data_IF_585689207671
#
_entry.id   IF_585689207671
#
_cell.length_a   1.000
_cell.length_b   1.000
_cell.length_c   1.000
_cell.angle_alpha   90.00
_cell.angle_beta   90.00
_cell.angle_gamma   90.00
#
_symmetry.space_group_name_H-M   'P 1'
#
loop_
_entity.id
_entity.type
_entity.pdbx_description
1 polymer ?
#
# COMPACT_ATOMS: atom_id res chain seq x y z
N UNK A 1 44.98 -9.56 -1.57
CA UNK A 1 43.46 -9.85 -0.64
C UNK A 1 42.67 -8.35 -1.40
N UNK A 2 41.69 -8.91 -2.48
CA UNK A 2 40.96 -7.81 -2.55
C UNK A 2 40.14 -7.21 -1.75
N UNK A 3 40.38 -5.85 -1.69
CA UNK A 3 39.80 -4.95 -0.39
C UNK A 3 37.97 -5.07 -1.01
N UNK A 4 37.46 -6.06 -0.27
CA UNK A 4 35.95 -5.92 -0.17
C UNK A 4 35.32 -4.29 0.68
N UNK A 5 34.84 -4.28 -0.07
CA UNK A 5 34.20 -2.45 -0.17
C UNK A 5 32.99 -2.94 0.62
N UNK A 6 32.97 -3.10 1.80
CA UNK A 6 32.32 -3.81 3.33
C UNK A 6 31.03 -2.45 2.95
N UNK A 7 31.72 -1.40 3.67
CA UNK A 7 31.03 -0.02 3.41
C UNK A 7 29.74 0.35 2.67
N UNK A 8 29.91 -0.15 1.33
CA UNK A 8 28.98 0.15 0.48
C UNK A 8 28.05 -0.76 0.51
N UNK A 9 28.33 -2.22 1.04
CA UNK A 9 27.00 -3.42 0.95
C UNK A 9 26.47 -2.82 2.24
N UNK A 10 26.95 -2.86 3.39
CA UNK A 10 26.21 -1.83 4.59
C UNK A 10 25.46 -0.66 4.48
N UNK A 11 26.19 0.48 3.43
CA UNK A 11 24.95 0.86 3.23
C UNK A 11 23.31 0.97 2.20
N UNK A 12 23.90 -0.28 1.48
CA UNK A 12 22.76 -0.79 1.03
C UNK A 12 21.71 -1.56 1.65
N UNK A 13 22.04 -1.91 2.89
CA UNK A 13 21.88 -2.78 4.04
C UNK A 13 20.78 -1.78 4.99
N UNK A 14 21.37 -0.32 5.33
CA UNK A 14 20.37 0.15 5.61
C UNK A 14 19.35 1.09 4.81
N UNK A 15 19.60 1.11 3.63
CA UNK A 15 18.77 1.87 2.20
C UNK A 15 17.19 0.72 3.06
N UNK A 16 17.99 -0.65 2.89
CA UNK A 16 16.85 -1.45 2.47
C UNK A 16 16.04 -1.69 3.86
N UNK A 17 16.78 -1.23 5.07
CA UNK A 17 15.77 -1.33 5.92
C UNK A 17 15.05 -0.30 6.17
N UNK A 18 15.44 1.02 5.56
CA UNK A 18 14.52 2.37 5.50
C UNK A 18 13.52 1.97 4.41
N UNK A 19 13.51 1.55 3.14
CA UNK A 19 12.22 1.23 2.46
C UNK A 19 11.60 0.39 3.19
N UNK A 20 12.05 -1.06 3.52
CA UNK A 20 11.08 -2.25 4.27
C UNK A 20 10.33 -1.17 5.13
N UNK A 21 10.60 -0.49 6.53
CA UNK A 21 10.15 0.44 7.27
C UNK A 21 8.85 1.32 6.42
N UNK A 22 9.54 2.05 5.42
CA UNK A 22 7.96 2.91 4.81
C UNK A 22 7.53 2.06 4.23
N UNK A 23 7.48 0.55 3.36
CA UNK A 23 6.58 0.26 2.75
C UNK A 23 5.18 -0.67 3.70
N UNK A 24 6.10 -0.97 5.36
CA UNK A 24 5.30 -1.06 6.27
C UNK A 24 4.46 -0.06 6.66
N UNK A 25 4.54 0.89 6.93
CA UNK A 25 3.83 2.20 6.76
C UNK A 25 3.07 2.09 6.09
N UNK A 26 3.31 2.29 4.83
CA UNK A 26 2.45 2.53 3.86
C UNK A 26 1.26 1.39 4.05
N UNK A 27 1.76 0.43 3.90
CA UNK A 27 0.53 -0.96 3.77
C UNK A 27 -0.44 -0.73 5.09
N UNK A 28 -0.40 -0.38 6.04
CA UNK A 28 -1.14 -0.87 6.87
C UNK A 28 -1.43 0.28 7.64
N UNK A 29 -1.15 1.60 6.95
CA UNK A 29 -1.66 3.02 7.63
C UNK A 29 -3.03 3.80 6.84
N UNK A 30 -3.74 3.79 7.54
CA UNK A 30 -5.51 4.59 6.57
C UNK A 30 -5.47 5.56 6.16
N UNK A 31 -4.25 6.45 5.18
CA UNK A 31 -3.55 7.32 4.65
C UNK A 31 -3.52 7.48 3.37
N UNK A 32 -4.35 6.22 2.35
CA UNK A 32 -4.14 6.23 0.74
C UNK A 32 -4.84 7.50 0.17
N UNK A 33 -5.91 7.50 0.27
CA UNK A 33 -7.04 8.63 0.07
C UNK A 33 -7.24 9.63 1.49
N UNK A 34 -7.80 10.74 1.07
CA UNK A 34 -8.09 11.97 2.08
C UNK A 34 -9.42 12.91 1.28
N UNK A 35 -10.43 12.86 1.73
CA UNK A 35 -11.53 13.63 1.16
C UNK A 35 -12.21 13.97 2.54
N UNK A 36 -13.05 15.43 1.72
CA UNK A 36 -13.95 15.85 2.31
C UNK A 36 -15.18 15.70 2.15
N UNK A 37 -16.33 15.70 2.85
CA UNK A 37 -17.80 15.92 2.22
C UNK A 37 -18.63 16.59 2.75
N UNK A 38 -19.43 17.40 1.80
CA UNK A 38 -20.38 18.37 2.19
C UNK A 38 -21.63 17.86 1.84
N UNK A 39 -22.26 18.75 3.01
CA UNK A 39 -23.80 18.70 2.81
C UNK A 39 -24.19 19.74 2.88
N UNK A 40 -25.39 19.74 2.75
CA UNK A 40 -25.85 21.83 2.78
C UNK A 40 -26.43 21.85 4.36
N UNK A 41 -27.00 21.18 5.15
CA UNK A 41 -27.47 21.14 6.08
C UNK A 41 -26.32 21.01 7.44
N UNK A 42 -25.06 20.65 7.07
CA UNK A 42 -24.31 20.03 8.59
C UNK A 42 -23.56 20.99 9.33
N UNK A 43 -23.13 21.31 9.74
CA UNK A 43 -22.44 21.84 11.02
C UNK A 43 -21.08 22.87 10.67
N UNK A 44 -20.50 21.02 9.96
CA UNK A 44 -19.17 21.08 9.20
C UNK A 44 -19.02 20.68 8.26
N UNK A 45 -18.09 20.26 7.17
CA UNK A 45 -17.69 19.11 5.90
C UNK A 45 -16.98 18.06 7.23
N UNK A 46 -17.76 16.72 6.35
CA UNK A 46 -17.23 15.52 7.24
C UNK A 46 -15.92 15.33 6.39
N UNK A 47 -15.33 14.43 7.44
CA UNK A 47 -13.68 14.11 6.87
C UNK A 47 -13.68 12.53 6.79
N UNK A 48 -12.94 12.46 5.76
CA UNK A 48 -13.08 10.62 5.47
C UNK A 48 -11.35 10.22 5.06
N UNK A 49 -10.85 9.48 5.49
CA UNK A 49 -9.52 8.99 5.23
C UNK A 49 -9.40 7.37 4.90
N UNK A 50 -8.60 6.69 4.49
CA UNK A 50 -8.65 5.44 4.16
C UNK A 50 -7.66 5.15 3.51
N UNK A 51 -7.09 3.71 3.92
CA UNK A 51 -5.94 2.94 2.89
C UNK A 51 -6.01 1.90 2.04
N UNK A 52 -5.69 0.86 1.91
CA UNK A 52 -5.46 0.18 1.27
C UNK A 52 -7.10 -1.27 1.67
N UNK A 53 -7.26 -1.20 3.25
CA UNK A 53 -8.26 -2.11 3.79
C UNK A 53 -8.96 -1.09 4.85
N UNK A 54 -8.60 -0.49 5.63
CA UNK A 54 -9.43 -0.30 6.91
C UNK A 54 -9.55 1.63 6.17
N UNK A 55 -10.54 2.42 7.01
CA UNK A 55 -10.37 3.79 7.09
C UNK A 55 -11.37 4.39 8.36
N UNK A 56 -11.81 5.65 8.42
CA UNK A 56 -12.42 6.61 9.30
C UNK A 56 -12.78 7.73 8.42
N UNK A 57 -14.11 7.11 9.02
CA UNK A 57 -15.07 8.67 8.95
C UNK A 57 -15.73 9.40 9.55
N UNK A 58 -15.29 10.73 9.68
CA UNK A 58 -15.91 11.84 10.71
C UNK A 58 -16.94 12.60 10.47
N UNK A 59 -18.16 12.26 10.80
CA UNK A 59 -19.37 12.80 10.01
C UNK A 59 -19.79 14.20 11.48
N UNK A 60 -19.62 15.35 10.63
CA UNK A 60 -20.20 16.39 11.11
C UNK A 60 -21.47 17.49 10.97
N UNK A 61 -21.95 16.74 10.30
CA UNK A 61 -23.61 16.87 10.39
C UNK A 61 -24.20 17.96 11.61
N UNK A 62 -24.08 17.03 13.03
CA UNK A 62 -24.26 17.86 14.21
C UNK A 62 -23.28 18.72 14.98
N UNK A 63 -23.19 19.47 16.12
CA UNK A 63 -22.32 20.04 16.65
C UNK A 63 -21.29 18.78 17.38
N UNK A 64 -21.85 17.92 17.87
CA UNK A 64 -21.21 16.64 18.22
C UNK A 64 -20.82 15.72 17.05
N UNK A 65 -19.71 15.54 16.54
CA UNK A 65 -18.90 14.79 15.43
C UNK A 65 -19.14 12.93 15.78
N UNK A 66 -19.92 12.35 15.07
CA UNK A 66 -19.85 10.88 15.13
C UNK A 66 -18.37 10.23 14.04
N UNK A 67 -18.30 9.07 15.16
CA UNK A 67 -17.11 8.55 14.13
C UNK A 67 -17.31 7.23 13.76
N UNK A 68 -16.78 6.69 12.97
CA UNK A 68 -17.15 5.78 12.24
C UNK A 68 -15.91 4.88 11.72
N UNK A 69 -15.93 3.51 12.23
CA UNK A 69 -14.59 2.92 11.18
C UNK A 69 -15.15 1.99 9.84
N UNK A 70 -14.46 2.37 8.65
CA UNK A 70 -14.36 2.22 7.48
C UNK A 70 -13.62 0.52 7.18
N UNK A 71 -14.31 -0.64 6.69
CA UNK A 71 -12.99 -1.60 6.42
C UNK A 71 -13.83 -1.95 5.00
N UNK A 72 -13.01 -1.93 4.27
CA UNK A 72 -13.07 -2.55 2.36
C UNK A 72 -13.51 -3.64 2.57
N UNK A 73 -15.36 -3.91 1.52
CA UNK A 73 -15.19 -4.93 1.14
C UNK A 73 -15.69 -4.74 -0.18
N UNK A 74 -15.45 -6.07 -0.20
CA UNK A 74 -15.40 -6.71 -2.09
C UNK A 74 -16.33 -7.73 -2.09
N UNK A 75 -17.67 -7.20 -3.05
CA UNK A 75 -17.85 -8.68 -4.07
C UNK A 75 -17.71 -9.38 -5.29
N UNK A 76 -16.79 -10.09 -4.84
CA UNK A 76 -15.85 -10.88 -5.99
C UNK A 76 -16.44 -11.91 -7.43
N UNK A 77 -18.23 -11.90 -6.76
CA UNK A 77 -18.72 -12.17 -8.04
C UNK A 77 -19.22 -10.71 -9.14
N UNK A 78 -19.26 -9.46 -8.63
CA UNK A 78 -19.77 -8.30 -9.33
C UNK A 78 -18.51 -7.95 -9.50
N UNK A 79 -16.88 -7.90 -9.28
CA UNK A 79 -15.68 -7.30 -9.54
C UNK A 79 -15.79 -5.60 -8.57
N UNK A 80 -16.70 -5.79 -7.65
CA UNK A 80 -16.85 -3.93 -6.95
C UNK A 80 -16.60 -4.53 -5.79
N UNK A 81 -15.81 -3.20 -5.38
CA UNK A 81 -15.39 -2.96 -3.61
C UNK A 81 -16.07 -1.39 -3.41
N UNK A 82 -16.77 -1.45 -2.12
CA UNK A 82 -16.83 -0.27 -1.22
C UNK A 82 -16.46 -0.43 0.00
N UNK A 83 -15.96 1.15 0.31
CA UNK A 83 -16.05 1.10 1.84
C UNK A 83 -17.06 1.13 3.01
N UNK A 84 -17.48 0.12 3.98
CA UNK A 84 -18.44 -0.26 4.65
C UNK A 84 -18.17 0.21 5.76
N UNK A 85 -19.15 0.56 6.60
CA UNK A 85 -19.02 1.07 8.24
C UNK A 85 -19.60 -0.17 9.06
N UNK A 86 -20.54 -1.35 8.41
CA UNK A 86 -21.18 -2.51 8.90
C UNK A 86 -20.32 -3.09 9.80
N UNK A 87 -20.35 -3.26 11.68
CA UNK A 87 -19.81 -4.14 12.09
C UNK A 87 -19.79 -5.62 11.62
N UNK A 88 -20.69 -6.33 11.10
CA UNK A 88 -20.43 -7.96 10.93
C UNK A 88 -20.48 -7.69 9.01
N UNK A 89 -19.54 -9.12 8.91
CA UNK A 89 -18.96 -8.92 7.18
C UNK A 89 -20.25 -9.24 6.72
N UNK A 90 -21.43 -9.87 6.81
CA UNK A 90 -22.61 -10.42 6.43
C UNK A 90 -23.33 -9.24 5.99
N UNK A 91 -22.99 -8.47 7.05
CA UNK A 91 -23.78 -6.92 7.06
C UNK A 91 -23.67 -5.88 6.11
N UNK A 92 -22.19 -6.00 5.88
CA UNK A 92 -20.93 -5.34 4.99
C UNK A 92 -21.45 -5.88 3.18
N UNK A 93 -21.23 -7.05 3.23
CA UNK A 93 -21.39 -7.65 1.95
C UNK A 93 -22.99 -7.26 1.53
N UNK A 94 -24.21 -7.42 2.45
CA UNK A 94 -25.48 -6.85 2.11
C UNK A 94 -25.32 -5.67 1.90
N UNK A 95 -24.84 -4.56 2.40
CA UNK A 95 -24.68 -3.16 1.85
C UNK A 95 -24.50 -2.88 0.80
N UNK A 96 -23.03 -3.48 0.40
CA UNK A 96 -22.37 -3.40 -1.03
C UNK A 96 -23.37 -4.02 -2.24
N UNK A 97 -24.10 -4.72 -1.89
CA UNK A 97 -25.33 -5.67 -2.42
C UNK A 97 -26.13 -4.95 -3.11
N UNK A 98 -26.82 -4.25 -2.11
CA UNK A 98 -27.76 -3.20 -1.96
C UNK A 98 -27.50 -1.97 -2.72
N UNK A 99 -26.26 -1.41 -2.27
CA UNK A 99 -25.94 -0.13 -3.41
C UNK A 99 -26.09 -0.54 -4.85
N UNK A 100 -24.92 -1.41 -4.97
CA UNK A 100 -25.49 -2.31 -6.62
C UNK A 100 -26.38 -2.11 -6.79
N UNK A 101 -27.12 -2.41 -6.55
CA UNK A 101 -29.00 -2.47 -6.68
C UNK A 101 -29.49 -1.25 -7.08
N UNK A 102 -28.89 -0.36 -6.29
CA UNK A 102 -29.55 0.95 -6.61
C UNK A 102 -30.77 0.94 -5.60
N UNK A 103 -31.00 0.68 -4.31
CA UNK A 103 -31.29 0.43 -2.67
C UNK A 103 -30.58 1.09 -2.05
N UNK A 104 -30.84 1.16 -0.97
CA UNK A 104 -30.56 2.23 -0.02
C UNK A 104 -30.42 1.38 1.28
N UNK A 105 -28.81 1.23 1.70
CA UNK A 105 -29.00 0.22 2.65
C UNK A 105 -29.18 0.95 3.99
N UNK A 106 -28.59 0.15 5.08
CA UNK A 106 -28.86 0.50 6.59
C UNK A 106 -28.01 1.24 6.73
N UNK A 107 -27.92 2.08 7.80
CA UNK A 107 -27.53 3.03 8.79
C UNK A 107 -25.93 2.74 9.09
N UNK A 108 -25.84 3.38 9.32
CA UNK A 108 -24.39 2.79 10.18
C UNK A 108 -24.38 2.18 11.68
N UNK A 109 -23.94 1.73 12.67
CA UNK A 109 -24.20 1.05 13.75
C UNK A 109 -23.25 2.63 14.42
N UNK A 110 -24.58 2.76 15.28
CA UNK A 110 -23.81 3.92 16.53
C UNK A 110 -22.91 3.35 17.81
N UNK A 111 -21.71 2.98 18.17
CA UNK A 111 -20.34 2.47 18.79
C UNK A 111 -21.04 2.73 20.86
N UNK A 112 -22.60 3.72 20.62
CA UNK A 112 -22.99 3.84 22.18
C UNK A 112 -23.89 3.67 22.14
N UNK A 113 -24.59 2.80 21.44
CA UNK A 113 -26.28 2.37 21.46
C UNK A 113 -25.79 0.87 22.04
N UNK A 114 -25.95 0.82 23.31
CA UNK A 114 -26.39 -0.45 24.22
C UNK A 114 -27.46 -1.36 23.77
N UNK A 115 -26.92 -2.99 23.18
CA UNK A 115 -27.82 -3.41 22.41
C UNK A 115 -29.55 -3.43 23.22
N UNK A 116 -30.26 -2.62 22.79
CA UNK A 116 -31.90 -3.21 22.31
C UNK A 116 -31.87 -3.96 21.82
N UNK A 117 -32.22 -4.80 21.60
CA UNK A 117 -32.81 -5.66 20.41
C UNK A 117 -34.26 -5.10 20.51
N UNK A 118 -34.56 -4.11 19.65
CA UNK A 118 -35.43 -3.62 18.70
C UNK A 118 -35.44 -4.17 18.04
N UNK A 119 -35.67 -5.41 17.57
CA UNK A 119 -36.50 -6.23 16.93
C UNK A 119 -37.52 -5.73 15.37
N UNK A 120 -37.39 -4.29 15.28
CA UNK A 120 -38.51 -3.71 14.66
C UNK A 120 -37.75 -3.94 12.86
N UNK A 121 -38.23 -5.05 12.90
CA UNK A 121 -38.59 -5.95 10.65
C UNK A 121 -39.67 -4.83 10.66
N UNK A 122 -39.35 -3.40 10.52
CA UNK A 122 -40.87 -2.80 9.68
C UNK A 122 -39.58 -1.99 8.44
N UNK A 123 -39.69 -2.56 7.98
CA UNK A 123 -39.33 -2.62 6.20
C UNK A 123 -40.79 -1.53 5.93
N UNK A 124 -40.86 -0.77 5.88
CA UNK A 124 -42.33 0.05 5.21
C UNK A 124 -42.34 -0.49 4.02
N UNK A 125 -43.76 -1.06 3.96
CA UNK A 125 -43.36 -1.69 2.01
C UNK A 125 -43.94 -0.44 1.08
N UNK A 126 -43.10 1.01 1.54
CA UNK A 126 -43.17 1.86 0.51
C UNK A 126 -42.54 1.58 -0.70
N UNK A 127 -43.11 1.14 -1.34
CA UNK A 127 -42.33 1.52 -3.23
C UNK A 127 -41.14 0.40 -3.04
N UNK A 128 -40.41 -0.41 -3.11
CA UNK A 128 -39.38 -1.31 -4.09
C UNK A 128 -39.28 -0.51 -5.82
N UNK A 129 -39.27 1.04 -5.81
CA UNK A 129 -38.89 1.40 -6.70
C UNK A 129 -37.84 0.90 -7.17
N UNK A 130 -37.60 0.13 -8.47
CA UNK A 130 -36.54 -0.72 -8.83
C UNK A 130 -35.81 0.39 -9.66
N UNK A 131 -34.89 0.98 -8.48
CA UNK A 131 -34.18 2.48 -9.13
C UNK A 131 -33.27 1.34 -10.37
N UNK A 132 -33.00 2.23 -11.01
CA UNK A 132 -32.47 2.05 -12.40
C UNK A 132 -30.35 1.03 -11.45
N UNK A 133 -30.18 -0.33 -12.23
CA UNK A 133 -28.68 -0.75 -11.52
C UNK A 133 -27.90 0.45 -11.18
N UNK A 134 -26.77 0.41 -10.12
CA UNK A 134 -26.17 1.42 -10.49
C UNK A 134 -24.83 1.18 -11.10
N UNK A 135 -24.17 2.42 -11.67
CA UNK A 135 -22.89 1.95 -12.80
C UNK A 135 -22.04 1.76 -11.64
N UNK A 136 -21.61 0.16 -12.14
CA UNK A 136 -20.44 -0.38 -11.93
C UNK A 136 -19.18 0.71 -11.69
N UNK A 137 -19.21 1.61 -12.34
CA UNK A 137 -17.78 2.49 -13.02
C UNK A 137 -17.58 3.31 -11.89
N UNK A 138 -18.71 3.57 -10.74
CA UNK A 138 -18.56 4.42 -9.64
C UNK A 138 -18.11 3.89 -8.66
N UNK A 139 -17.88 2.26 -8.64
CA UNK A 139 -17.46 1.20 -6.98
C UNK A 139 -16.23 1.34 -7.28
N UNK A 140 -15.42 0.73 -6.55
CA UNK A 140 -13.69 0.69 -6.31
C UNK A 140 -13.47 -0.74 -7.05
N UNK A 141 -12.49 -0.30 -8.11
CA UNK A 141 -12.86 -1.79 -8.97
C UNK A 141 -11.84 -2.65 -8.58
N UNK A 142 -12.24 -4.22 -8.13
CA UNK A 142 -11.55 -4.83 -7.51
C UNK A 142 -10.11 -5.48 -8.00
N UNK A 143 -9.98 -5.31 -9.30
CA UNK A 143 -8.56 -6.25 -9.59
C UNK A 143 -7.96 -4.93 -9.87
N UNK A 144 -8.08 -3.32 -10.11
CA UNK A 144 -7.06 -2.36 -9.48
C UNK A 144 -6.54 -2.15 -8.58
N UNK A 145 -7.79 -2.32 -7.41
CA UNK A 145 -7.41 -2.87 -5.49
C UNK A 145 -6.94 -3.98 -5.45
N UNK A 146 -6.67 -4.67 -5.97
CA UNK A 146 -6.17 -6.14 -5.49
C UNK A 146 -5.18 -6.39 -6.24
N UNK A 147 -4.76 -5.61 -7.59
CA UNK A 147 -3.45 -5.54 -7.71
C UNK A 147 -2.51 -4.75 -7.51
N UNK A 148 -3.39 -3.49 -6.95
CA UNK A 148 -2.10 -2.62 -5.89
C UNK A 148 -1.84 -3.23 -4.55
N UNK A 149 -2.86 -4.14 -3.51
CA UNK A 149 -1.94 -4.94 -2.88
C UNK A 149 -1.40 -5.49 -2.89
N UNK A 150 -1.26 -6.52 -3.84
CA UNK A 150 0.01 -7.27 -4.62
C UNK A 150 1.10 -6.77 -4.84
N UNK A 151 0.97 -5.99 -5.70
CA UNK A 151 2.62 -5.40 -5.84
C UNK A 151 2.79 -4.71 -4.58
N UNK A 152 2.45 -3.89 -3.72
CA UNK A 152 3.08 -2.80 -2.36
C UNK A 152 3.03 -4.62 -1.34
N UNK A 153 2.77 -5.84 -1.54
CA UNK A 153 2.84 -6.90 -0.88
C UNK A 153 4.13 -7.46 -1.45
N UNK A 154 4.32 -7.89 -2.80
CA UNK A 154 5.88 -8.43 -3.59
C UNK A 154 7.08 -7.14 -3.39
N UNK A 155 6.56 -5.72 -3.25
CA UNK A 155 6.98 -4.87 -2.84
C UNK A 155 8.34 -5.07 -1.56
N UNK A 156 7.32 -5.04 -0.26
CA UNK A 156 7.39 -5.62 0.88
C UNK A 156 8.59 -6.92 1.08
N UNK A 157 8.11 -7.99 0.58
CA UNK A 157 8.63 -8.87 0.37
C UNK A 157 9.95 -8.68 -0.29
N UNK A 158 9.98 -8.12 -1.24
CA UNK A 158 11.30 -8.30 -1.99
C UNK A 158 12.48 -7.58 -1.26
N UNK A 159 11.83 -5.85 -0.45
CA UNK A 159 12.46 -5.36 0.61
C UNK A 159 12.87 -5.76 1.52
N UNK A 160 12.32 -7.11 2.41
CA UNK A 160 13.23 -7.95 2.85
C UNK A 160 13.64 -8.97 2.96
N UNK A 161 13.79 -9.36 1.67
CA UNK A 161 14.77 -9.98 1.08
C UNK A 161 15.94 -9.16 1.12
N UNK A 162 15.57 -8.23 0.27
CA UNK A 162 17.24 -7.57 0.46
C UNK A 162 17.31 -7.22 1.11
N UNK A 163 16.68 -7.35 2.81
CA UNK A 163 17.58 -6.32 3.79
C UNK A 163 18.66 -8.00 4.39
N UNK A 164 18.12 -8.69 4.21
CA UNK A 164 18.04 -10.40 4.57
C UNK A 164 20.03 -10.80 3.79
N UNK A 165 19.50 -10.43 2.50
CA UNK A 165 21.13 -10.60 1.53
C UNK A 165 21.55 -9.52 1.66
N UNK A 166 21.37 -8.33 1.96
CA UNK A 166 22.44 -7.49 2.17
C UNK A 166 23.06 -7.66 3.44
N UNK A 167 22.55 -8.12 4.65
CA UNK A 167 23.31 -8.46 5.46
C UNK A 167 24.01 -9.77 5.03
N UNK A 168 23.90 -10.35 5.00
CA UNK A 168 24.81 -12.17 4.34
C UNK A 168 25.76 -11.79 3.38
N UNK A 169 25.58 -10.75 2.90
CA UNK A 169 27.09 -10.29 1.69
C UNK A 169 27.48 -9.72 2.41
N UNK A 170 27.26 -8.71 3.50
CA UNK A 170 28.29 -8.00 4.74
C UNK A 170 29.06 -8.90 5.38
N UNK A 171 28.52 -10.14 6.04
CA UNK A 171 29.36 -10.83 6.91
C UNK A 171 29.70 -12.18 6.53
N UNK A 172 29.31 -12.89 5.08
CA UNK A 172 29.72 -13.69 5.00
C UNK A 172 30.43 -14.20 2.83
N UNK A 173 30.08 -12.96 2.42
CA UNK A 173 30.24 -12.96 1.54
C UNK A 173 30.50 -14.45 0.35
N UNK A 174 28.76 -14.37 0.06
CA UNK A 174 28.33 -16.02 -0.31
C UNK A 174 29.16 -15.77 -1.85
N UNK A 175 29.31 -17.30 -2.27
CA UNK A 175 29.65 -17.32 -3.77
C UNK A 175 28.21 -17.45 -4.85
N UNK A 176 27.32 -18.42 -3.89
CA UNK A 176 26.26 -18.58 -5.21
C UNK A 176 25.29 -17.20 -5.52
N UNK A 177 25.45 -17.55 -6.48
CA UNK A 177 24.83 -15.99 -7.24
C UNK A 177 23.54 -15.44 -6.73
N UNK A 178 22.86 -16.06 -6.23
CA UNK A 178 21.16 -15.64 -5.78
C UNK A 178 21.40 -15.18 -4.42
N UNK A 179 22.33 -15.59 -3.63
CA UNK A 179 22.16 -15.39 -2.38
C UNK A 179 23.79 -13.92 -2.66
N UNK A 180 24.29 -13.84 -3.71
CA UNK A 180 25.66 -12.54 -4.16
C UNK A 180 24.76 -11.97 -4.07
N UNK A 181 25.63 -10.39 -4.64
CA UNK A 181 25.64 -9.36 -5.09
C UNK A 181 25.04 -8.99 -6.58
N UNK A 182 24.84 -10.17 -7.06
CA UNK A 182 24.04 -10.27 -8.21
C UNK A 182 22.85 -10.66 -7.85
N UNK A 183 22.27 -11.14 -6.69
CA UNK A 183 21.30 -10.99 -6.41
C UNK A 183 20.46 -9.81 -5.46
N UNK A 184 21.33 -9.33 -5.54
CA UNK A 184 21.02 -7.64 -4.48
C UNK A 184 20.44 -6.74 -5.85
N UNK A 185 20.90 -6.87 -6.73
CA UNK A 185 20.53 -6.07 -8.37
C UNK A 185 18.91 -6.22 -8.37
N UNK A 186 18.46 -8.06 -8.42
CA UNK A 186 17.41 -8.31 -8.90
C UNK A 186 16.07 -8.13 -7.84
N UNK A 187 16.54 -8.27 -6.61
CA UNK A 187 15.68 -8.16 -5.18
C UNK A 187 15.31 -6.71 -5.41
N UNK A 188 16.41 -5.55 -5.32
CA UNK A 188 16.20 -4.05 -5.34
C UNK A 188 15.09 -3.54 -6.63
N UNK A 189 15.73 -4.44 -7.80
CA UNK A 189 15.57 -3.80 -9.18
C UNK A 189 13.56 -4.55 -9.34
N UNK A 190 13.83 -5.90 -8.57
CA UNK A 190 11.56 -5.89 -8.33
C UNK A 190 11.10 -4.78 -7.33
N UNK A 191 11.74 -5.01 -6.40
CA UNK A 191 11.06 -4.25 -4.92
C UNK A 191 10.59 -2.50 -5.75
N UNK A 192 11.61 -1.74 -6.64
CA UNK A 192 11.13 -0.89 -7.26
C UNK A 192 10.20 -1.13 -8.32
N UNK A 193 10.36 -1.85 -8.92
CA UNK A 193 9.56 -2.07 -10.00
C UNK A 193 8.05 -1.84 -9.47
N UNK A 194 7.74 -3.18 -8.45
CA UNK A 194 6.46 -3.35 -7.84
C UNK A 194 6.01 -2.08 -7.39
N UNK A 195 7.01 -1.82 -6.35
CA UNK A 195 6.54 0.28 -5.54
C UNK A 195 5.78 1.03 -6.95
N UNK A 196 6.77 0.82 -8.27
CA UNK A 196 6.25 1.80 -9.33
C UNK A 196 4.93 1.29 -9.51
N UNK A 197 4.50 0.34 -9.74
CA UNK A 197 3.22 -0.14 -10.33
C UNK A 197 2.24 -0.57 -9.41
N UNK A 198 2.56 -0.46 -8.23
CA UNK A 198 1.37 -0.18 -7.11
C UNK A 198 1.08 0.87 -7.05
N UNK A 199 1.62 1.95 -7.11
CA UNK A 199 1.43 3.34 -7.59
C UNK A 199 0.95 3.90 -8.42
N UNK A 200 1.23 3.35 -9.91
CA UNK A 200 0.31 3.42 -11.28
C UNK A 200 -0.63 2.64 -11.01
N UNK A 201 -1.19 1.84 -10.30
CA UNK A 201 -2.45 0.92 -10.63
C UNK A 201 -3.21 1.93 -9.39
N UNK A 202 -3.03 2.31 -8.35
CA UNK A 202 -3.90 3.15 -7.23
C UNK A 202 -4.27 4.32 -7.49
N UNK A 203 -3.10 5.04 -8.04
CA UNK A 203 -2.85 6.38 -8.96
C UNK A 203 -4.05 6.18 -10.23
N UNK A 204 -4.14 5.71 -11.14
CA UNK A 204 -5.47 5.33 -12.03
C UNK A 204 -6.41 4.76 -11.33
N UNK A 205 -6.67 3.84 -10.34
CA UNK A 205 -7.62 4.03 -10.03
C UNK A 205 -8.27 5.19 -9.42
N UNK A 206 -7.82 6.26 -8.57
CA UNK A 206 -7.87 7.52 -8.41
C UNK A 206 -8.39 7.98 -9.45
N UNK A 207 -7.72 8.52 -10.41
CA UNK A 207 -7.84 9.28 -11.39
C UNK A 207 -9.09 8.97 -12.21
N UNK A 208 -9.62 7.82 -12.34
CA UNK A 208 -10.86 7.51 -13.05
C UNK A 208 -12.30 7.36 -12.27
N UNK A 209 -11.74 7.08 -10.58
CA UNK A 209 -13.06 6.63 -10.19
C UNK A 209 -13.46 7.87 -8.91
N UNK A 210 -12.41 7.41 -7.61
CA UNK A 210 -12.22 7.71 -6.61
C UNK A 210 -11.72 9.25 -6.21
N UNK A 211 -11.47 10.28 -7.65
CA UNK A 211 -11.49 11.41 -7.51
C UNK A 211 -13.54 11.96 -7.57
N UNK A 212 -13.83 11.31 -7.90
CA UNK A 212 -15.21 11.78 -8.01
C UNK A 212 -16.45 10.88 -6.91
N UNK A 213 -16.32 9.95 -6.68
CA UNK A 213 -16.74 8.39 -6.13
C UNK A 213 -15.83 8.14 -4.85
N UNK A 214 -15.65 8.37 -3.93
CA UNK A 214 -14.64 7.81 -2.72
C UNK A 214 -15.16 6.37 -2.35
N UNK A 215 -16.16 5.94 -2.68
CA UNK A 215 -16.45 4.57 -2.48
C UNK A 215 -16.86 4.29 -1.55
N UNK A 216 -17.74 5.08 -0.58
CA UNK A 216 -18.35 4.54 0.38
C UNK A 216 -20.09 4.83 0.16
N UNK A 217 -20.81 4.42 0.90
CA UNK A 217 -22.38 4.35 1.03
C UNK A 217 -22.94 5.33 0.72
N UNK A 218 -22.20 6.43 1.70
CA UNK A 218 -23.16 7.83 1.71
C UNK A 218 -22.63 8.95 0.25
N UNK A 219 -21.44 8.24 -0.58
CA UNK A 219 -21.48 8.58 -2.09
C UNK A 219 -21.70 8.01 -3.31
N UNK A 220 -22.14 6.77 -2.79
CA UNK A 220 -22.72 5.94 -3.90
C UNK A 220 -23.78 5.92 -3.59
N UNK A 221 -25.02 6.15 -3.15
CA UNK A 221 -26.28 6.31 -2.69
C UNK A 221 -27.09 8.39 -3.16
N UNK A 222 -27.56 8.28 -4.29
CA UNK A 222 -27.66 9.08 -5.24
C UNK A 222 -29.25 10.25 -4.53
N UNK A 223 -29.63 9.58 -3.43
CA UNK A 223 -30.91 10.09 -2.84
C UNK A 223 -30.48 10.90 -1.45
N UNK A 224 -28.95 10.82 -1.27
CA UNK A 224 -28.39 11.67 -0.15
C UNK A 224 -27.60 12.64 -0.81
N UNK A 225 -27.97 13.99 -0.29
CA UNK A 225 -27.32 15.23 -0.64
C UNK A 225 -25.86 15.38 0.23
N UNK A 226 -25.27 14.26 -0.25
CA UNK A 226 -24.00 14.00 0.18
C UNK A 226 -23.08 14.62 -0.57
N UNK A 227 -22.10 14.97 -0.90
CA UNK A 227 -21.26 15.44 -2.47
C UNK A 227 -19.98 15.30 -1.49
N UNK A 228 -18.89 14.38 -2.32
CA UNK A 228 -17.76 14.23 -2.03
C UNK A 228 -17.09 15.86 -2.98
N UNK A 229 -16.17 16.27 -1.62
CA UNK A 229 -15.83 17.29 -2.33
C UNK A 229 -13.85 17.47 -2.09
N UNK A 230 -13.06 17.56 -2.63
CA UNK A 230 -11.51 17.66 -2.37
C UNK A 230 -10.76 16.44 -2.00
N UNK A 231 -11.24 15.13 -2.70
CA UNK A 231 -10.84 14.08 -2.62
C UNK A 231 -8.98 13.99 -3.82
N UNK A 232 -8.19 13.45 -2.75
CA UNK A 232 -6.71 13.53 -2.83
C UNK A 232 -6.13 12.64 -2.39
N UNK A 233 -5.18 12.15 -2.57
CA UNK A 233 -3.98 11.18 -2.76
C UNK A 233 -3.34 11.45 -1.25
N UNK A 234 -3.69 10.57 -0.37
CA UNK A 234 -3.14 10.47 0.92
C UNK A 234 -1.41 10.48 1.64
N UNK A 235 -0.81 10.45 2.26
CA UNK A 235 0.68 10.36 2.59
C UNK A 235 1.08 9.32 2.56
N UNK A 236 0.69 8.38 2.28
CA UNK A 236 0.84 7.04 2.43
C UNK A 236 1.27 6.51 0.87
N UNK A 237 0.10 6.58 0.20
CA UNK A 237 0.03 6.92 -1.29
C UNK A 237 1.67 7.27 -1.95
N UNK A 238 1.87 8.43 -1.22
CA UNK A 238 2.90 9.49 -1.88
C UNK A 238 4.63 8.64 -1.06
N UNK A 239 4.62 8.25 0.34
CA UNK A 239 5.53 7.77 0.79
C UNK A 239 6.29 6.58 -0.14
N UNK A 240 5.49 6.00 -1.40
CA UNK A 240 5.68 5.12 -2.41
C UNK A 240 6.94 5.46 -2.96
N UNK A 241 7.05 6.76 -3.12
CA UNK A 241 8.40 7.50 -3.99
C UNK A 241 9.12 7.18 -3.28
N UNK A 242 9.69 6.99 -1.96
CA UNK A 242 10.90 6.85 -1.18
C UNK A 242 11.55 5.40 -1.49
N UNK A 243 10.68 4.26 -0.87
CA UNK A 243 11.06 3.06 -1.88
C UNK A 243 11.41 2.72 -2.97
N UNK A 244 10.99 3.65 -3.91
CA UNK A 244 11.72 3.10 -5.47
C UNK A 244 12.71 4.04 -5.09
N UNK A 245 13.04 5.03 -4.80
CA UNK A 245 14.44 6.19 -4.67
C UNK A 245 15.47 5.41 -4.00
N UNK A 246 14.98 4.69 -2.74
CA UNK A 246 16.44 3.94 -1.79
C UNK A 246 16.70 2.60 -2.84
N UNK A 247 15.61 1.67 -3.62
CA UNK A 247 16.30 1.08 -4.62
C UNK A 247 16.94 1.47 -5.75
N UNK A 248 16.10 2.10 -6.09
CA UNK A 248 17.07 2.64 -7.37
C UNK A 248 18.70 3.02 -6.63
N UNK A 249 18.75 3.94 -5.44
CA UNK A 249 19.85 4.36 -4.77
C UNK A 249 20.78 3.45 -4.58
N UNK A 250 20.22 1.61 -3.85
CA UNK A 250 20.82 0.62 -3.78
C UNK A 250 21.86 0.19 -5.15
N UNK A 251 21.07 0.52 -6.54
CA UNK A 251 21.23 -0.40 -7.59
C UNK A 251 22.63 0.46 -7.79
N UNK A 252 22.24 1.46 -7.97
CA UNK A 252 23.43 2.48 -8.04
C UNK A 252 24.92 2.47 -7.09
N UNK A 253 24.88 2.50 -5.93
CA UNK A 253 25.97 1.90 -5.34
C UNK A 253 26.37 0.60 -5.53
N UNK A 254 25.46 -0.49 -5.78
CA UNK A 254 25.96 -1.49 -6.61
C UNK A 254 26.72 -1.46 -7.50
N UNK A 255 26.14 -0.97 -8.27
CA UNK A 255 26.98 -0.56 -9.80
C UNK A 255 28.74 0.23 -9.91
N UNK A 256 27.79 1.66 -8.69
CA UNK A 256 29.60 2.09 -8.19
C UNK A 256 30.45 1.02 -7.21
N UNK A 257 30.15 0.12 -6.33
CA UNK A 257 31.11 -0.80 -6.21
C UNK A 257 31.61 -1.75 -6.98
N UNK A 258 31.04 -1.68 -7.96
CA UNK A 258 31.46 -3.11 -8.92
C UNK A 258 32.79 -2.26 -9.81
N UNK A 259 32.41 -1.13 -10.30
CA UNK A 259 33.29 0.45 -10.79
C UNK A 259 34.57 0.09 -9.96
N UNK A 260 34.61 0.73 -8.89
CA UNK A 260 35.96 0.71 -7.74
C UNK A 260 36.87 -0.38 -7.94
N UNK A 261 35.68 -1.83 -7.89
CA UNK A 261 36.71 -2.86 -7.66
C UNK A 261 37.61 -3.64 -9.12
N UNK A 262 37.02 -2.81 -10.12
CA UNK A 262 37.49 -3.17 -11.26
C UNK A 262 38.92 -2.71 -11.94
N UNK A 263 38.93 -1.23 -10.85
CA UNK A 263 39.85 -0.41 -11.24
C UNK A 263 41.12 -0.32 -10.31
N UNK A 264 40.70 -1.38 -9.20
CA UNK A 264 41.94 -1.34 -8.53
C UNK A 264 42.35 -2.30 -9.31
N UNK A 265 44.57 -2.73 -9.16
CA UNK A 265 44.92 -3.30 -9.92
C UNK A 265 44.50 -4.76 -9.38
N UNK A 266 45.78 -5.88 -10.00
CA UNK A 266 45.52 -7.15 -9.73
C UNK A 266 46.13 -7.50 -8.51
N UNK A 267 45.89 -7.88 -7.09
CA UNK A 267 47.25 -8.18 -6.05
C UNK A 267 48.35 -8.85 -6.73
N UNK A 268 49.24 -7.98 -6.48
CA UNK A 268 50.66 -8.86 -6.77
C UNK A 268 50.59 -10.22 -6.60
N UNK A 269 50.27 -11.10 -6.69
CA UNK A 269 50.78 -12.45 -6.67
C UNK A 269 52.40 -12.84 -6.64
N UNK A 270 52.95 -12.62 -5.62
CA UNK A 270 54.17 -13.17 -5.41
C UNK A 270 54.22 -14.68 -5.56
N UNK A 271 54.57 -15.11 -6.42
CA UNK A 271 54.68 -16.36 -6.72
C UNK A 271 55.89 -17.48 -5.95
N UNK A 272 55.87 -16.88 -4.66
CA UNK A 272 56.89 -17.86 -4.02
C UNK A 272 57.10 -18.83 -4.82
N UNK A 273 58.41 -19.19 -5.69
CA UNK A 273 58.69 -20.23 -5.96
C UNK A 273 59.51 -21.09 -4.85
N UNK A 274 58.89 -22.60 -4.74
CA UNK A 274 58.73 -23.26 -3.85
C UNK A 274 60.16 -23.61 -3.37
N UNK A 275 61.27 -23.16 -4.72
CA UNK A 275 62.70 -23.86 -4.75
C UNK A 275 63.93 -22.47 -3.66
N UNK A 276 62.93 -21.48 -3.51
CA UNK A 276 64.14 -20.38 -3.03
C UNK A 276 63.70 -20.51 -1.00
N UNK A 277 63.97 -21.59 -0.81
CA UNK A 277 64.11 -21.97 0.82
C UNK A 277 65.49 -20.88 1.50
N UNK A 278 65.94 -19.77 0.55
CA UNK A 278 66.85 -18.53 0.67
C UNK A 278 66.62 -17.34 2.12
N UNK A 279 66.00 -17.33 2.97
CA UNK A 279 65.82 -16.70 4.29
C UNK A 279 67.71 -16.41 4.38
N UNK A 280 68.12 -15.15 3.31
CA UNK A 280 68.95 -14.50 4.36
C UNK A 280 68.63 -12.94 4.54
N UNK A 281 68.57 -13.12 5.95
CA UNK A 281 68.26 -11.99 6.60
C UNK A 281 69.44 -11.25 7.09
N UNK A 282 69.65 -9.77 6.49
CA UNK A 282 70.38 -8.83 6.78
C UNK A 282 69.55 -7.62 6.89
#
# INVERSE_FOLDING_TARGET
>A
MAKTKWNLLFATFILSCASLTVLIVSLCTPYWLVSEAFESNAYKNSEINYGLFSGSLTQNFLPVPRYFDLTLTCLYSEYVCAYSCQDSEESRNEEVLLLLQGLRPADCPLRSARKRSVANHLIPRGAIQKADSHDRSEFINLGLWVSSVVFTGIACGFAGVSVIFAIVNVLFNPVEPILSVFGLYIYNGIAAGSSALAMILWGSLFGNTLKQNIGIPDTLTKDLPYYTTNASLGVCYWLLFLPISFHIANIAILLWRGHIINREPPPTTIDVDRSDLTIIMY
#
